data_IF_710374316592
#
_entry.id   IF_710374316592
#
_cell.length_a   1.000
_cell.length_b   1.000
_cell.length_c   1.000
_cell.angle_alpha   90.00
_cell.angle_beta   90.00
_cell.angle_gamma   90.00
#
_symmetry.space_group_name_H-M   'P 1'
#
loop_
_entity.id
_entity.type
_entity.pdbx_description
1 polymer ?
#
# COMPACT_ATOMS: atom_id res chain seq x y z
N UNK A 1 -9.48 -6.65 -21.92
CA UNK A 1 -9.44 -8.45 -21.13
C UNK A 1 -10.57 -7.86 -20.13
N UNK A 2 -11.49 -8.95 -19.79
CA UNK A 2 -12.46 -9.00 -19.03
C UNK A 2 -11.43 -9.21 -17.61
N UNK A 3 -12.53 -8.81 -16.50
CA UNK A 3 -11.69 -9.51 -14.67
C UNK A 3 -12.31 -11.37 -14.49
N UNK A 4 -13.18 -11.38 -15.52
CA UNK A 4 -13.59 -12.88 -15.46
C UNK A 4 -12.18 -13.93 -16.05
N UNK A 5 -12.15 -13.12 -17.41
CA UNK A 5 -10.50 -13.65 -17.86
C UNK A 5 -9.17 -13.68 -17.27
N UNK A 6 -9.34 -12.96 -16.60
CA UNK A 6 -7.95 -12.17 -15.46
C UNK A 6 -8.16 -13.63 -14.44
N UNK A 7 -9.41 -13.95 -13.87
CA UNK A 7 -9.12 -14.48 -12.46
C UNK A 7 -9.14 -16.19 -13.34
N UNK A 8 -8.97 -16.33 -14.86
CA UNK A 8 -9.26 -17.88 -15.04
C UNK A 8 -7.79 -17.88 -15.76
N UNK A 9 -6.98 -17.33 -16.36
CA UNK A 9 -5.86 -17.37 -16.12
C UNK A 9 -4.82 -17.55 -14.97
N UNK A 10 -4.72 -16.27 -13.75
CA UNK A 10 -4.44 -16.50 -12.52
C UNK A 10 -4.55 -17.91 -12.15
N UNK A 11 -5.95 -18.61 -12.07
CA UNK A 11 -6.20 -19.56 -11.49
C UNK A 11 -5.36 -20.89 -12.25
N UNK A 12 -5.38 -20.89 -13.56
CA UNK A 12 -4.69 -21.59 -14.46
C UNK A 12 -3.53 -21.98 -13.98
N UNK A 13 -2.83 -21.15 -13.94
CA UNK A 13 -1.11 -21.09 -13.93
C UNK A 13 -0.92 -21.56 -12.43
N UNK A 14 -1.87 -21.24 -11.34
CA UNK A 14 -1.54 -21.40 -9.76
C UNK A 14 -1.67 -23.07 -9.83
N UNK A 15 -2.66 -24.05 -10.67
CA UNK A 15 -2.67 -25.11 -10.63
C UNK A 15 -1.87 -25.65 -11.64
N UNK A 16 -1.54 -25.33 -12.64
CA UNK A 16 -0.61 -25.42 -13.86
C UNK A 16 0.79 -25.70 -13.70
N UNK A 17 1.08 -24.58 -12.66
CA UNK A 17 2.42 -23.65 -12.49
C UNK A 17 3.50 -23.99 -13.81
N UNK A 18 3.48 -23.27 -15.12
CA UNK A 18 3.80 -22.96 -16.27
C UNK A 18 4.96 -22.60 -15.79
N UNK A 19 4.46 -21.65 -15.55
CA UNK A 19 6.14 -20.49 -14.78
C UNK A 19 6.70 -21.54 -14.29
N UNK A 20 8.23 -21.56 -14.58
CA UNK A 20 9.37 -21.53 -13.37
C UNK A 20 8.59 -21.07 -11.63
N UNK A 21 8.75 -19.74 -12.01
CA UNK A 21 8.76 -18.74 -10.96
C UNK A 21 7.50 -19.29 -10.16
N UNK A 22 6.37 -19.45 -10.68
CA UNK A 22 5.32 -19.88 -9.90
C UNK A 22 5.82 -20.88 -9.17
N UNK A 23 6.45 -22.24 -9.47
CA UNK A 23 6.84 -22.79 -8.63
C UNK A 23 7.35 -22.86 -7.24
N UNK A 24 8.15 -22.28 -7.88
CA UNK A 24 9.43 -21.99 -6.89
C UNK A 24 9.01 -20.33 -5.36
N UNK A 25 8.06 -20.32 -6.25
CA UNK A 25 7.40 -19.24 -4.99
C UNK A 25 6.49 -20.19 -4.28
N UNK A 26 5.31 -21.10 -5.06
CA UNK A 26 4.49 -21.92 -4.24
C UNK A 26 5.41 -23.31 -3.35
N UNK A 27 6.55 -22.85 -3.28
CA UNK A 27 6.88 -23.81 -2.95
C UNK A 27 7.26 -23.17 -1.42
N UNK A 28 7.68 -22.00 -0.96
CA UNK A 28 7.89 -21.66 0.15
C UNK A 28 6.61 -20.44 0.49
N UNK A 29 5.71 -20.24 -0.37
CA UNK A 29 4.39 -19.25 0.27
C UNK A 29 2.88 -20.43 -0.17
N UNK A 30 1.75 -19.05 -0.02
CA UNK A 30 0.70 -19.82 -0.16
C UNK A 30 0.11 -18.37 -0.37
N UNK A 31 -1.02 -18.26 -1.59
CA UNK A 31 -2.17 -17.27 -1.82
C UNK A 31 -3.29 -18.14 -1.08
N UNK A 32 -3.95 -16.81 -0.75
CA UNK A 32 -5.48 -16.87 0.03
C UNK A 32 -6.56 -17.18 -1.25
N UNK A 33 -7.34 -18.08 -0.66
CA UNK A 33 -8.77 -18.58 -1.65
C UNK A 33 -9.74 -18.41 -0.56
N UNK A 34 -11.01 -17.97 -1.40
CA UNK A 34 -12.27 -18.24 -0.93
C UNK A 34 -13.03 -18.94 -2.14
N UNK A 35 -13.66 -19.32 -1.25
CA UNK A 35 -14.62 -20.68 -1.56
C UNK A 35 -13.68 -21.86 -2.79
N UNK A 36 -12.51 -21.53 -2.59
CA UNK A 36 -11.72 -22.75 -3.50
C UNK A 36 -11.17 -21.68 -5.09
N UNK A 37 -11.90 -20.03 -4.73
CA UNK A 37 -11.06 -19.30 -5.96
C UNK A 37 -10.03 -18.50 -5.24
N UNK A 38 -8.68 -18.07 -6.01
CA UNK A 38 -7.67 -17.38 -5.71
C UNK A 38 -8.69 -15.75 -5.66
N UNK A 39 -8.20 -15.62 -4.27
CA UNK A 39 -8.07 -13.78 -3.96
C UNK A 39 -7.15 -13.23 -4.79
N UNK A 40 -8.07 -12.04 -5.85
CA UNK A 40 -7.46 -11.13 -6.34
C UNK A 40 -7.80 -10.08 -5.51
N UNK A 41 -6.74 -8.96 -4.79
CA UNK A 41 -7.50 -7.89 -4.00
C UNK A 41 -7.40 -6.47 -4.99
N UNK A 42 -6.56 -6.90 -6.05
CA UNK A 42 -6.49 -5.75 -7.33
C UNK A 42 -6.73 -6.41 -8.49
N UNK A 43 -6.92 -6.06 -9.41
CA UNK A 43 -6.66 -5.85 -10.73
C UNK A 43 -6.55 -4.32 -11.32
N UNK A 44 -5.28 -3.58 -11.85
CA UNK A 44 -4.89 -2.54 -12.51
C UNK A 44 -5.58 -2.46 -13.98
N UNK A 45 -6.08 -1.17 -14.15
CA UNK A 45 -5.83 -0.97 -15.76
C UNK A 45 -4.80 -1.25 -16.75
N UNK A 46 -4.27 -1.73 -18.20
CA UNK A 46 -3.71 -1.62 -18.34
C UNK A 46 -2.65 -0.55 -18.36
N UNK A 47 -1.40 -0.57 -18.16
CA UNK A 47 -0.65 0.56 -18.38
C UNK A 47 -0.28 1.30 -19.91
N UNK A 48 0.56 1.90 -19.85
CA UNK A 48 1.34 2.62 -21.37
C UNK A 48 1.65 1.54 -22.40
N UNK A 49 2.06 0.28 -22.10
CA UNK A 49 2.30 -0.72 -22.54
C UNK A 49 1.05 -1.99 -22.19
N UNK A 50 0.69 -1.63 -22.27
CA UNK A 50 -0.89 -2.61 -22.27
C UNK A 50 -0.61 -3.94 -21.16
N UNK A 51 -0.25 -3.67 -19.73
CA UNK A 51 0.13 -4.56 -19.10
C UNK A 51 -0.64 -4.03 -17.42
N UNK A 52 -1.54 -5.43 -17.33
CA UNK A 52 -2.53 -5.70 -16.41
C UNK A 52 -1.86 -6.24 -15.16
N UNK A 53 -1.87 -5.45 -14.15
CA UNK A 53 -1.42 -6.30 -13.07
C UNK A 53 -2.39 -6.81 -12.10
N UNK A 54 -2.20 -8.18 -11.55
CA UNK A 54 -3.54 -8.49 -10.87
C UNK A 54 -2.43 -8.87 -9.60
N UNK A 55 -3.13 -8.71 -8.46
CA UNK A 55 -2.73 -8.51 -7.51
C UNK A 55 -3.06 -9.56 -6.48
N UNK A 56 -2.66 -10.71 -5.33
CA UNK A 56 -2.64 -11.29 -4.60
C UNK A 56 -2.33 -11.66 -3.40
N UNK A 57 -2.65 -11.69 -2.10
CA UNK A 57 -2.25 -11.43 -1.18
C UNK A 57 -1.87 -12.70 -0.70
N UNK A 58 -0.72 -13.10 0.13
CA UNK A 58 0.04 -13.71 0.72
C UNK A 58 -0.28 -14.54 1.89
N UNK A 59 -1.02 -15.82 2.07
CA UNK A 59 -1.17 -16.09 3.24
C UNK A 59 0.15 -15.79 4.72
N UNK A 60 -0.22 -15.03 5.56
CA UNK A 60 0.30 -14.49 6.78
C UNK A 60 1.51 -13.65 6.42
N UNK A 61 1.42 -12.85 5.54
CA UNK A 61 2.72 -11.91 4.97
C UNK A 61 2.19 -10.98 4.42
N UNK A 62 3.24 -9.93 4.40
CA UNK A 62 2.73 -8.47 3.82
C UNK A 62 3.07 -8.16 2.87
N UNK A 63 2.99 -8.68 1.54
CA UNK A 63 3.62 -8.50 0.22
C UNK A 63 2.35 -9.11 -0.99
N UNK A 64 2.82 -8.77 -2.15
CA UNK A 64 1.66 -9.31 -3.30
C UNK A 64 2.63 -10.39 -3.90
N UNK A 65 1.70 -11.67 -4.39
CA UNK A 65 2.09 -12.69 -5.46
C UNK A 65 1.43 -11.65 -6.59
N UNK A 66 2.44 -11.13 -8.15
CA UNK A 66 1.43 -10.20 -8.57
C UNK A 66 1.67 -11.08 -9.95
N UNK A 67 0.79 -10.85 -10.74
CA UNK A 67 0.48 -11.69 -11.75
C UNK A 67 0.72 -10.69 -12.95
N UNK A 68 1.56 -10.44 -14.21
CA UNK A 68 1.84 -9.38 -15.09
C UNK A 68 0.60 -10.35 -16.83
N UNK A 69 -0.14 -9.33 -17.13
CA UNK A 69 -1.37 -10.11 -18.44
C UNK A 69 -0.59 -8.90 -19.05
N UNK A 70 -1.05 -9.20 -20.00
CA UNK A 70 -0.78 -8.53 -21.83
C UNK A 70 -2.15 -8.16 -22.04
N UNK A 71 -2.85 -6.92 -22.11
CA UNK A 71 -3.80 -7.06 -22.90
C UNK A 71 -4.40 -6.81 -24.45
N UNK A 72 -3.12 -6.77 -24.70
CA UNK A 72 -2.87 -6.56 -26.59
C UNK A 72 -2.98 -8.48 -26.66
N UNK A 73 -2.21 -9.11 -25.99
CA UNK A 73 -2.11 -10.32 -26.33
C UNK A 73 -2.71 -11.23 -25.76
N UNK A 74 -3.86 -11.08 -24.51
CA UNK A 74 -4.22 -11.70 -23.77
C UNK A 74 -4.12 -12.61 -23.02
N UNK A 75 -2.55 -12.49 -22.84
CA UNK A 75 -1.73 -13.48 -22.10
C UNK A 75 -1.36 -13.64 -20.86
N UNK A 76 -0.43 -14.01 -20.29
CA UNK A 76 0.61 -14.21 -19.08
C UNK A 76 1.65 -14.16 -19.31
N UNK A 77 2.42 -12.76 -18.92
CA UNK A 77 3.61 -12.38 -19.26
C UNK A 77 4.47 -13.06 -18.20
N UNK A 78 3.89 -13.13 -16.89
CA UNK A 78 5.17 -13.95 -15.87
C UNK A 78 4.54 -12.80 -14.51
N UNK A 79 4.76 -13.32 -13.37
CA UNK A 79 5.21 -13.03 -12.69
C UNK A 79 5.80 -12.92 -11.24
N UNK A 80 6.12 -12.05 -10.60
CA UNK A 80 6.56 -11.52 -9.64
C UNK A 80 6.05 -11.53 -7.91
N UNK A 81 6.96 -10.76 -7.06
CA UNK A 81 6.32 -10.26 -6.01
C UNK A 81 6.40 -8.66 -6.09
N UNK A 82 5.45 -8.16 -5.65
CA UNK A 82 5.29 -6.97 -5.13
C UNK A 82 5.40 -6.25 -3.68
N UNK A 83 6.10 -5.32 -3.80
CA UNK A 83 5.94 -4.94 -1.69
C UNK A 83 4.57 -4.48 -1.44
N UNK A 84 4.27 -4.89 -0.19
CA UNK A 84 3.16 -3.76 0.54
C UNK A 84 3.56 -2.70 1.09
N UNK A 85 2.92 -2.03 0.18
CA UNK A 85 3.26 -0.37 0.60
C UNK A 85 1.74 0.35 1.44
N UNK A 86 2.31 1.13 1.97
CA UNK A 86 1.03 2.15 2.54
C UNK A 86 1.57 3.66 3.00
N UNK A 87 1.29 4.50 2.36
CA UNK A 87 1.50 5.89 2.47
C UNK A 87 0.55 6.54 2.64
N UNK A 88 0.87 7.16 4.28
CA UNK A 88 -0.09 8.52 4.68
C UNK A 88 0.04 9.27 5.10
N UNK A 89 -0.60 10.37 5.53
CA UNK A 89 -0.32 11.42 6.23
C UNK A 89 -0.61 11.21 7.90
N UNK A 90 -0.33 11.62 9.17
CA UNK A 90 -0.39 11.48 10.45
C UNK A 90 -0.11 12.48 10.81
N UNK A 91 -1.31 12.77 11.74
CA UNK A 91 -1.05 14.12 12.80
C UNK A 91 -1.03 13.40 13.80
N UNK A 92 -0.19 13.70 14.83
CA UNK A 92 -0.37 13.33 16.13
C UNK A 92 -0.50 14.27 17.11
N UNK A 93 -0.88 14.56 18.62
CA UNK A 93 -0.78 15.56 19.65
C UNK A 93 -1.12 14.98 20.92
N UNK A 94 -0.68 15.24 21.82
CA UNK A 94 -0.52 15.31 23.07
C UNK A 94 -1.37 16.28 23.88
N UNK A 95 -1.67 17.08 23.32
CA UNK A 95 -2.90 18.24 23.96
C UNK A 95 -3.91 18.27 23.48
N UNK A 96 -3.93 18.15 21.94
CA UNK A 96 -5.27 18.51 21.51
C UNK A 96 -6.22 17.20 21.33
N UNK A 97 -7.35 16.95 21.19
CA UNK A 97 -8.20 15.68 21.01
C UNK A 97 -8.40 15.32 19.08
N UNK A 98 -8.73 14.10 19.04
CA UNK A 98 -9.28 13.83 18.03
C UNK A 98 -10.00 15.01 16.31
N UNK A 99 -10.94 15.56 17.38
CA UNK A 99 -11.97 16.31 17.17
C UNK A 99 -11.31 17.83 16.60
N UNK A 100 -10.50 17.91 17.48
CA UNK A 100 -9.50 19.16 17.68
C UNK A 100 -8.45 19.52 16.15
N UNK A 101 -8.06 18.01 16.28
CA UNK A 101 -6.83 18.08 15.31
C UNK A 101 -7.83 17.79 14.22
N UNK A 102 -9.09 17.14 13.79
CA UNK A 102 -9.89 17.30 12.13
C UNK A 102 -10.27 18.43 12.17
N UNK A 103 -10.50 19.40 12.59
CA UNK A 103 -10.98 20.90 12.48
C UNK A 103 -10.01 22.00 11.89
N UNK A 104 -8.74 21.30 11.81
CA UNK A 104 -7.96 22.26 11.05
C UNK A 104 -8.07 22.30 9.77
N UNK A 105 -8.69 20.93 9.13
CA UNK A 105 -8.97 20.54 7.58
C UNK A 105 -10.42 20.49 7.55
N UNK A 106 -10.84 20.52 6.10
CA UNK A 106 -12.48 20.23 5.38
C UNK A 106 -12.11 18.89 5.17
N UNK A 107 -10.72 18.16 4.72
CA UNK A 107 -10.65 17.06 4.83
C UNK A 107 -11.11 15.81 5.77
N UNK A 108 -11.75 14.57 5.59
CA UNK A 108 -12.35 13.60 6.54
C UNK A 108 -11.15 12.16 6.51
N UNK A 109 -10.80 12.34 7.92
CA UNK A 109 -10.07 11.69 8.45
C UNK A 109 -9.70 9.91 8.29
N UNK A 110 -9.39 8.82 7.44
CA UNK A 110 -9.41 7.75 7.07
C UNK A 110 -9.58 6.89 8.67
N UNK A 111 -8.87 7.71 9.76
CA UNK A 111 -8.43 7.27 10.81
C UNK A 111 -8.44 7.48 11.96
N UNK A 112 -8.60 7.78 13.00
CA UNK A 112 -8.64 8.60 14.33
C UNK A 112 -8.42 8.15 15.98
N UNK A 113 -8.12 8.77 16.62
CA UNK A 113 -8.48 8.29 18.32
C UNK A 113 -8.05 9.52 18.86
N UNK A 114 -8.56 9.88 20.36
CA UNK A 114 -8.38 10.89 21.56
C UNK A 114 -7.72 10.32 22.44
N UNK A 115 -6.52 11.08 22.94
CA UNK A 115 -5.73 10.34 24.12
C UNK A 115 -6.93 10.25 25.21
N UNK A 116 -6.20 8.91 25.53
CA UNK A 116 -7.26 8.50 26.82
C UNK A 116 -8.57 7.20 26.27
N UNK A 117 -8.80 7.18 24.62
CA UNK A 117 -9.52 6.19 24.34
C UNK A 117 -9.00 4.84 24.33
N UNK A 118 -9.63 3.88 24.31
CA UNK A 118 -9.21 2.56 24.89
C UNK A 118 -8.36 2.04 23.35
N UNK A 119 -7.24 1.35 23.51
CA UNK A 119 -7.08 0.65 21.61
C UNK A 119 -7.89 -0.15 21.13
N UNK A 120 -8.06 0.00 19.80
CA UNK A 120 -8.58 -0.88 19.14
C UNK A 120 -8.34 -2.66 19.19
N UNK A 121 -7.13 -2.96 20.03
CA UNK A 121 -6.40 -3.97 19.81
C UNK A 121 -5.31 -3.88 20.89
N UNK A 122 -5.31 -4.72 21.86
CA UNK A 122 -4.69 -5.06 23.29
C UNK A 122 -5.12 -4.84 23.97
N UNK A 123 -4.54 -4.28 25.16
CA UNK A 123 -5.35 -3.82 26.41
C UNK A 123 -4.33 -2.47 26.87
N UNK A 124 -5.15 -1.34 27.30
CA UNK A 124 -4.85 -0.08 27.58
C UNK A 124 -5.43 0.83 26.82
N UNK A 125 -4.75 2.17 26.91
CA UNK A 125 -5.65 3.45 26.13
C UNK A 125 -4.03 4.09 25.50
N UNK A 126 -4.69 5.42 24.48
CA UNK A 126 -4.22 5.61 23.93
C UNK A 126 -3.69 6.70 24.46
N UNK A 127 -2.01 7.56 24.81
CA UNK A 127 -1.25 8.41 25.36
C UNK A 127 -1.67 9.88 24.63
N UNK A 128 -1.92 9.54 22.98
CA UNK A 128 -1.57 10.86 22.56
C UNK A 128 -3.24 10.82 21.77
N UNK A 129 -3.30 11.95 21.07
CA UNK A 129 -4.66 11.59 19.56
C UNK A 129 -3.70 11.70 18.47
N UNK A 130 -4.45 11.46 17.23
CA UNK A 130 -4.24 11.12 16.05
C UNK A 130 -5.20 11.59 15.44
N UNK A 131 -5.25 11.57 14.03
CA UNK A 131 -5.87 11.46 12.52
C UNK A 131 -5.28 10.99 11.60
N UNK A 132 -5.37 10.48 10.79
CA UNK A 132 -4.85 9.75 9.78
C UNK A 132 -5.61 9.98 8.46
N UNK A 133 -4.95 10.03 7.44
CA UNK A 133 -5.58 10.17 5.48
C UNK A 133 -4.84 9.25 4.48
N UNK A 134 -5.35 8.34 4.71
CA UNK A 134 -5.10 6.99 3.42
C UNK A 134 -5.95 7.06 2.67
N UNK A 135 -5.57 7.80 1.35
CA UNK A 135 -7.05 8.19 -0.03
C UNK A 135 -6.95 6.76 -0.60
N UNK A 136 -5.50 5.75 -0.31
CA UNK A 136 -5.27 4.63 -1.46
C UNK A 136 -4.99 3.42 -0.61
N UNK A 137 -5.74 2.91 0.07
CA UNK A 137 -5.47 1.62 1.26
C UNK A 137 -5.20 0.30 0.40
N UNK A 138 -5.86 0.34 -1.30
CA UNK A 138 -5.69 -0.91 -1.95
C UNK A 138 -4.14 -1.24 -2.52
N UNK A 139 -3.80 -2.38 -2.71
CA UNK A 139 -2.31 -2.63 -3.33
C UNK A 139 -1.98 -1.76 -4.46
N UNK A 140 -0.68 -1.12 -4.10
CA UNK A 140 -0.46 -0.07 -5.31
C UNK A 140 0.91 0.19 -5.41
N UNK A 141 1.68 1.35 -6.44
CA UNK A 141 3.30 1.67 -6.05
C UNK A 141 3.51 2.12 -4.70
N UNK A 142 4.91 2.37 -4.33
CA UNK A 142 4.88 3.68 -3.70
C UNK A 142 4.25 4.67 -4.41
N UNK A 143 5.13 5.15 -5.56
CA UNK A 143 5.23 6.45 -6.44
C UNK A 143 3.37 6.95 -6.80
N UNK A 144 2.71 5.89 -7.00
CA UNK A 144 1.34 6.07 -7.18
C UNK A 144 0.66 6.48 -6.37
N UNK A 145 0.82 5.76 -4.66
CA UNK A 145 0.21 6.16 -3.62
C UNK A 145 0.73 7.77 -2.81
N UNK A 146 2.25 8.20 -3.18
CA UNK A 146 2.26 9.15 -2.79
C UNK A 146 1.72 10.29 -3.18
N UNK A 147 1.53 10.08 -4.99
CA UNK A 147 1.18 10.93 -5.51
C UNK A 147 -0.56 11.15 -5.04
N UNK A 148 -1.09 10.31 -4.86
CA UNK A 148 -2.63 10.15 -4.82
C UNK A 148 -2.92 10.64 -3.69
N UNK A 149 -1.86 10.63 -2.57
CA UNK A 149 -1.86 11.01 -1.14
C UNK A 149 -1.88 12.79 -1.30
N UNK A 150 -0.88 12.92 -1.93
CA UNK A 150 -0.69 14.41 -2.02
C UNK A 150 -1.92 15.03 -2.63
N UNK A 151 -2.47 14.71 -3.69
CA UNK A 151 -3.48 15.27 -4.54
C UNK A 151 -4.35 15.40 -3.35
N UNK A 152 -4.66 14.15 -2.62
CA UNK A 152 -5.49 14.55 -1.47
C UNK A 152 -5.70 15.48 -0.67
N UNK A 153 -4.51 15.55 -0.26
CA UNK A 153 -4.05 16.83 0.67
C UNK A 153 -4.12 18.21 0.25
N UNK A 154 -3.65 18.02 -1.33
CA UNK A 154 -3.73 19.22 -2.44
C UNK A 154 -5.20 20.40 -2.07
N UNK A 155 -6.50 19.41 -1.91
CA UNK A 155 -8.04 19.68 -2.07
C UNK A 155 -8.39 20.76 -0.81
N UNK A 156 -7.35 20.59 0.09
CA UNK A 156 -7.13 21.55 1.49
C UNK A 156 -5.76 21.66 1.93
N UNK A 157 -5.09 22.29 1.27
CA UNK A 157 -3.48 22.62 1.34
C UNK A 157 -2.92 23.36 2.56
N UNK A 158 -4.25 24.73 3.15
CA UNK A 158 -4.01 25.43 4.20
C UNK A 158 -4.69 24.60 5.39
N UNK A 159 -5.53 23.95 5.21
CA UNK A 159 -5.78 23.05 6.42
C UNK A 159 -4.97 22.29 6.79
N UNK A 160 -3.97 21.58 5.92
CA UNK A 160 -2.86 20.76 5.74
C UNK A 160 -1.52 21.62 6.37
N UNK A 161 -1.18 22.98 5.69
CA UNK A 161 -0.40 23.31 6.87
C UNK A 161 -0.44 24.07 8.05
N UNK A 162 -2.20 24.03 8.59
CA UNK A 162 -2.08 24.76 9.53
C UNK A 162 -1.79 23.38 10.86
N UNK A 163 -2.29 22.42 10.06
CA UNK A 163 -2.14 20.76 11.07
C UNK A 163 -0.83 21.13 10.97
N UNK A 164 0.43 20.65 10.18
CA UNK A 164 1.68 20.37 10.63
C UNK A 164 2.60 22.34 11.18
N UNK A 165 1.83 23.41 11.48
CA UNK A 165 2.13 24.08 12.02
C UNK A 165 1.61 23.82 13.68
N UNK A 166 0.56 23.04 13.84
CA UNK A 166 -0.27 22.96 15.35
C UNK A 166 -0.16 21.45 15.78
N UNK A 167 0.62 20.42 15.11
CA UNK A 167 0.56 19.02 15.62
C UNK A 167 2.16 18.36 14.99
N UNK A 168 2.07 17.05 15.47
CA UNK A 168 3.48 16.44 14.69
C UNK A 168 2.95 15.82 13.66
N UNK A 169 3.03 16.11 12.62
CA UNK A 169 2.14 15.71 11.40
C UNK A 169 3.29 15.63 10.34
N UNK A 170 3.42 14.52 9.64
CA UNK A 170 4.19 13.86 8.54
C UNK A 170 3.67 12.70 7.81
N UNK A 171 4.50 12.86 6.75
CA UNK A 171 4.23 11.75 5.70
C UNK A 171 4.61 10.05 6.48
N UNK A 172 3.88 9.48 6.53
CA UNK A 172 4.48 8.18 7.31
C UNK A 172 4.59 6.80 5.85
N UNK A 173 5.22 6.22 6.23
CA UNK A 173 5.54 5.40 4.45
C UNK A 173 5.89 4.31 5.31
N UNK A 174 4.96 3.01 5.26
CA UNK A 174 5.65 1.62 5.43
C UNK A 174 5.61 0.97 4.69
N UNK A 175 7.07 -0.13 4.15
CA UNK A 175 7.06 -1.05 2.99
C UNK A 175 7.25 -2.48 3.60
N UNK A 176 6.54 -3.55 3.53
CA UNK A 176 6.83 -5.01 3.39
C UNK A 176 7.21 -5.53 1.87
N UNK A 177 8.62 -5.77 2.36
CA UNK A 177 9.54 -6.36 1.06
C UNK A 177 9.32 -8.14 1.11
N UNK A 178 9.06 -8.76 0.33
CA UNK A 178 10.06 -10.29 0.42
C UNK A 178 11.14 -10.30 0.17
N UNK A 179 11.45 -11.29 1.36
CA UNK A 179 13.22 -11.58 1.86
C UNK A 179 13.95 -12.50 0.94
N UNK A 180 12.97 -13.47 0.37
CA UNK A 180 13.61 -14.18 -0.61
C UNK A 180 14.12 -13.42 -1.87
N UNK A 181 13.81 -11.86 -2.24
CA UNK A 181 14.31 -11.59 -3.78
C UNK A 181 15.88 -11.01 -3.43
N UNK A 182 16.66 -11.08 -2.26
CA UNK A 182 17.99 -10.93 -2.44
C UNK A 182 18.26 -9.29 -2.31
N UNK A 183 17.53 -8.68 -3.16
CA UNK A 183 17.34 -7.44 -4.01
C UNK A 183 16.57 -6.34 -3.17
N UNK A 184 16.31 -5.74 -2.06
CA UNK A 184 15.25 -5.00 -1.63
C UNK A 184 15.66 -3.42 -2.43
N UNK A 185 14.38 -3.62 -3.11
CA UNK A 185 14.64 -2.00 -3.82
C UNK A 185 14.12 -0.94 -3.04
N UNK A 186 14.16 0.18 -3.47
CA UNK A 186 14.21 1.06 -2.59
C UNK A 186 12.92 2.25 -3.55
N UNK A 187 12.08 2.95 -2.43
CA UNK A 187 10.83 4.00 -3.34
C UNK A 187 11.73 5.21 -3.66
N UNK A 188 11.12 5.66 -5.01
CA UNK A 188 11.55 6.94 -5.72
C UNK A 188 10.70 7.94 -5.77
N UNK A 189 10.77 9.01 -4.92
CA UNK A 189 10.38 10.02 -5.07
C UNK A 189 10.82 11.42 -6.25
N UNK A 190 10.06 11.59 -7.37
CA UNK A 190 9.80 12.23 -8.55
C UNK A 190 10.22 13.84 -7.77
N UNK A 191 10.77 15.05 -8.88
CA UNK A 191 10.75 16.47 -8.60
C UNK A 191 9.78 16.86 -8.74
N UNK A 192 8.46 16.54 -8.63
CA UNK A 192 7.41 16.79 -8.94
C UNK A 192 6.77 16.65 -7.30
N UNK A 193 6.68 15.14 -7.02
CA UNK A 193 6.32 15.18 -5.80
C UNK A 193 6.93 15.70 -4.38
N UNK A 194 8.30 15.76 -4.45
CA UNK A 194 9.07 17.05 -3.58
C UNK A 194 8.74 18.16 -3.65
N UNK A 195 8.36 18.83 -4.55
CA UNK A 195 8.02 20.01 -4.84
C UNK A 195 6.72 19.93 -3.85
N UNK A 196 5.67 19.27 -4.32
CA UNK A 196 3.87 19.36 -3.77
C UNK A 196 4.27 19.04 -2.26
N UNK A 197 5.19 17.91 -1.48
CA UNK A 197 5.57 17.81 -0.59
C UNK A 197 5.92 19.30 0.37
N UNK A 198 7.30 20.06 -0.40
CA UNK A 198 7.39 21.45 0.05
C UNK A 198 6.70 22.52 0.41
N UNK A 199 5.60 22.57 -0.77
CA UNK A 199 4.74 23.75 -0.62
C UNK A 199 3.79 23.51 0.11
N UNK A 200 3.50 21.76 1.00
CA UNK A 200 3.05 21.70 2.31
C UNK A 200 3.70 21.39 3.36
N UNK A 201 4.74 21.98 3.38
CA UNK A 201 5.61 22.01 4.85
C UNK A 201 5.70 20.84 5.07
N UNK A 202 5.75 19.20 4.39
CA UNK A 202 5.42 18.08 4.79
C UNK A 202 7.10 16.94 4.75
N UNK A 203 7.13 16.64 5.82
CA UNK A 203 8.29 15.67 5.35
C UNK A 203 7.71 14.34 5.65
N UNK A 204 8.92 13.14 5.68
CA UNK A 204 8.65 12.10 4.70
C UNK A 204 9.45 10.80 5.97
N UNK A 205 8.46 10.12 6.49
CA UNK A 205 9.66 8.84 7.46
C UNK A 205 9.14 7.91 6.54
N UNK A 206 10.17 6.54 6.62
CA UNK A 206 10.37 5.28 5.89
C UNK A 206 10.41 4.32 6.65
N UNK A 207 9.46 3.18 7.23
CA UNK A 207 9.51 2.16 7.65
C UNK A 207 9.82 0.91 6.74
N UNK A 208 10.95 0.41 7.04
CA UNK A 208 11.18 -0.71 5.67
C UNK A 208 11.48 -2.30 6.43
N UNK A 209 10.83 -3.23 6.18
CA UNK A 209 10.95 -4.50 6.13
C UNK A 209 11.04 -5.62 5.51
N UNK A 210 11.19 -6.66 5.37
CA UNK A 210 11.86 -8.06 4.71
C UNK A 210 10.75 -8.91 5.76
N UNK A 211 9.69 -9.87 4.55
CA UNK A 211 8.82 -10.70 5.29
C UNK A 211 9.02 -11.72 4.35
N UNK A 212 8.38 -12.96 4.29
CA UNK A 212 8.23 -14.16 4.16
C UNK A 212 9.75 -15.07 4.36
N UNK A 213 9.51 -16.16 3.55
CA UNK A 213 10.39 -17.01 3.94
C UNK A 213 11.37 -16.86 2.60
N UNK A 214 12.79 -17.35 2.57
CA UNK A 214 13.63 -17.40 1.24
C UNK A 214 13.15 -18.34 0.49
N UNK A 215 13.67 -18.47 -0.46
CA UNK A 215 13.45 -19.34 -1.63
C UNK A 215 14.48 -20.49 -1.47
N UNK A 216 14.04 -21.31 -1.44
CA UNK A 216 15.04 -23.32 -1.26
C UNK A 216 15.90 -23.01 -2.76
N UNK A 217 17.40 -23.08 -1.84
CA UNK A 217 18.36 -23.65 -2.50
C UNK A 217 17.95 -24.91 -4.12
#
# INVERSE_FOLDING_TARGET
MTEQTINQLVANELVAQRLAVTKQYLDVHQVLYKKGIPVIERITPPDSEGIIKAYLPVQGEKFYLVFYLDANTGGLNGLSTEAWNRVYLRATSSTLSASELAAFTTLQPSDQWSKGDARRKGQGVYSFSSISFLPNPEPDTFEHKLSKLLEFLEQDANGVQRLVEQADCGITVAIDMHNGNGMLGGPFIDARNIKRMAALDLDIEFDLYATGNAFKE
#
